data_IF_705972559358
#
_entry.id   IF_705972559358
#
_cell.length_a   1.000
_cell.length_b   1.000
_cell.length_c   1.000
_cell.angle_alpha   90.00
_cell.angle_beta   90.00
_cell.angle_gamma   90.00
#
_symmetry.space_group_name_H-M   'P 1'
#
loop_
_entity.id
_entity.type
_entity.pdbx_description
1 polymer ?
#
# COMPACT_ATOMS: atom_id res chain seq x y z
N UNK A 1 19.07 13.18 17.07
CA UNK A 1 19.27 13.12 15.66
C UNK A 1 17.92 12.91 15.12
N UNK A 2 17.43 13.83 13.90
CA UNK A 2 16.51 13.71 12.84
C UNK A 2 16.04 12.12 12.14
N UNK A 3 15.99 11.83 12.50
CA UNK A 3 15.06 10.40 11.76
C UNK A 3 14.83 10.85 10.30
N UNK A 4 15.14 10.38 8.68
CA UNK A 4 14.64 10.88 8.14
C UNK A 4 13.37 10.04 7.88
N UNK A 5 12.48 10.60 7.14
CA UNK A 5 10.69 10.00 6.89
C UNK A 5 10.91 9.21 5.47
N UNK A 6 10.43 8.12 5.80
CA UNK A 6 10.08 7.10 4.37
C UNK A 6 8.61 7.19 4.57
N UNK A 7 8.29 7.86 3.20
CA UNK A 7 6.74 8.32 3.09
C UNK A 7 6.06 6.68 2.10
N UNK A 8 5.12 6.07 2.21
CA UNK A 8 4.55 4.94 1.85
C UNK A 8 2.93 5.24 1.39
N UNK A 9 3.36 5.82 0.16
CA UNK A 9 1.65 6.00 -0.71
C UNK A 9 1.22 5.09 -1.32
N UNK A 10 0.19 4.68 -0.59
CA UNK A 10 -0.47 3.56 -0.87
C UNK A 10 -1.78 3.95 -1.00
N UNK A 11 -2.61 3.12 -2.13
CA UNK A 11 -4.17 3.22 -2.33
C UNK A 11 -4.88 1.64 -2.41
N UNK A 12 -6.47 1.89 -1.73
CA UNK A 12 -7.05 0.80 -1.31
C UNK A 12 -7.51 0.46 -2.55
N UNK A 13 -7.78 1.13 -3.92
CA UNK A 13 -8.09 0.40 -4.88
C UNK A 13 -6.89 -0.36 -5.59
N UNK A 14 -5.42 -0.38 -5.37
CA UNK A 14 -4.13 -0.43 -5.97
C UNK A 14 -4.02 -1.93 -5.19
N UNK A 15 -4.22 -2.95 -6.27
CA UNK A 15 -3.66 -4.42 -6.31
C UNK A 15 -2.58 -4.65 -5.67
N UNK A 16 -1.90 -3.81 -6.49
CA UNK A 16 -0.07 -4.20 -5.93
C UNK A 16 0.11 -3.41 -4.39
N UNK A 17 -0.43 -2.47 -4.07
CA UNK A 17 0.06 -1.91 -2.50
C UNK A 17 -1.16 -2.87 -2.07
N UNK A 18 -1.98 -3.46 -2.48
CA UNK A 18 -2.41 -4.53 -1.38
C UNK A 18 -1.52 -5.51 -1.31
N UNK A 19 -0.81 -6.56 -2.26
CA UNK A 19 0.22 -7.59 -2.66
C UNK A 19 1.43 -7.33 -1.58
N UNK A 20 1.78 -5.98 -1.72
CA UNK A 20 2.93 -5.64 -1.01
C UNK A 20 2.63 -5.63 0.05
N UNK A 21 1.97 -5.38 1.04
CA UNK A 21 1.40 -4.63 2.52
C UNK A 21 2.54 -5.84 3.07
N UNK A 22 2.74 -7.00 3.01
CA UNK A 22 3.93 -7.94 3.52
C UNK A 22 5.17 -7.32 3.77
N UNK A 23 5.30 -6.85 2.87
CA UNK A 23 6.79 -6.57 2.64
C UNK A 23 6.97 -4.93 3.25
N UNK A 24 6.17 -4.07 3.20
CA UNK A 24 6.04 -2.80 3.66
C UNK A 24 6.09 -2.96 5.47
N UNK A 25 4.99 -3.71 5.90
CA UNK A 25 5.19 -3.98 7.19
C UNK A 25 6.13 -4.78 7.54
N UNK A 26 7.00 -5.40 7.35
CA UNK A 26 8.49 -6.09 7.52
C UNK A 26 9.26 -4.53 7.74
N UNK A 27 9.40 -4.20 6.58
CA UNK A 27 9.98 -2.64 6.40
C UNK A 27 9.86 -2.02 7.53
N UNK A 28 8.96 -1.49 8.16
CA UNK A 28 8.06 -1.15 9.05
C UNK A 28 8.80 -1.37 10.38
N UNK A 29 8.59 -2.99 10.56
CA UNK A 29 8.92 -2.91 11.76
C UNK A 29 10.74 -3.44 12.36
N UNK A 30 11.79 -3.86 10.89
CA UNK A 30 12.97 -3.56 10.34
C UNK A 30 13.57 -2.51 10.81
N UNK A 31 12.86 -0.94 10.31
CA UNK A 31 13.57 0.58 10.56
C UNK A 31 12.86 1.30 11.18
N UNK A 32 11.89 0.67 12.26
CA UNK A 32 11.21 1.62 12.93
C UNK A 32 12.00 2.69 14.04
N UNK A 33 13.34 2.06 14.33
CA UNK A 33 14.80 2.97 14.94
C UNK A 33 15.00 4.05 13.68
N UNK A 34 15.04 3.82 12.43
CA UNK A 34 15.63 4.14 11.39
C UNK A 34 14.85 5.50 10.72
N UNK A 35 13.62 5.42 10.60
CA UNK A 35 13.00 6.35 10.24
C UNK A 35 11.66 6.50 11.11
N UNK A 36 11.10 7.62 10.33
CA UNK A 36 9.73 8.35 10.69
C UNK A 36 8.69 7.52 9.15
N UNK A 37 8.00 6.43 9.51
CA UNK A 37 7.14 5.95 8.59
C UNK A 37 5.60 6.51 8.22
N UNK A 38 5.20 7.16 7.97
CA UNK A 38 3.98 7.90 7.31
C UNK A 38 3.50 6.68 6.35
N UNK A 39 2.01 6.66 6.02
CA UNK A 39 0.94 6.14 5.30
C UNK A 39 0.52 7.26 4.58
N UNK A 40 0.11 7.37 3.35
CA UNK A 40 -0.59 8.34 3.20
C UNK A 40 -1.42 7.90 1.97
N UNK A 41 -2.73 7.68 1.64
CA UNK A 41 -3.37 7.39 0.41
C UNK A 41 -3.00 8.29 -0.89
N UNK A 42 -3.31 7.63 -2.14
CA UNK A 42 -2.63 8.08 -3.20
C UNK A 42 -3.61 8.90 -3.79
N UNK A 43 -4.85 8.19 -3.29
CA UNK A 43 -5.69 9.36 -4.74
C UNK A 43 -6.38 8.46 -5.93
N UNK A 44 -6.00 6.75 -6.00
CA UNK A 44 -5.87 6.76 -7.23
C UNK A 44 -7.39 6.73 -8.09
N UNK A 45 -8.46 6.60 -7.34
CA UNK A 45 -9.87 7.11 -7.78
C UNK A 45 -10.42 8.28 -7.01
N UNK A 46 -10.47 9.33 -7.64
CA UNK A 46 -11.13 10.78 -7.52
C UNK A 46 -12.11 10.97 -7.95
N UNK A 47 -12.67 12.23 -7.71
CA UNK A 47 -14.41 12.89 -8.36
C UNK A 47 -15.42 11.78 -8.83
N UNK A 48 -15.32 12.07 -10.03
CA UNK A 48 -16.21 10.85 -10.61
C UNK A 48 -16.21 9.60 -10.51
N UNK A 49 -14.75 9.07 -10.55
CA UNK A 49 -14.47 7.96 -10.56
C UNK A 49 -14.31 7.19 -9.11
N UNK A 50 -14.95 7.87 -8.20
CA UNK A 50 -15.25 7.41 -6.69
C UNK A 50 -15.93 6.15 -6.68
N UNK A 51 -15.54 4.63 -6.40
CA UNK A 51 -16.45 3.82 -6.18
C UNK A 51 -16.31 2.69 -4.85
N UNK A 52 -17.32 2.72 -4.46
CA UNK A 52 -17.30 1.64 -3.12
C UNK A 52 -16.27 0.37 -3.60
N UNK A 53 -15.41 -0.02 -2.69
CA UNK A 53 -13.94 -0.46 -2.78
C UNK A 53 -14.26 -2.05 -3.15
N UNK A 54 -16.22 -2.59 -2.71
CA UNK A 54 -16.66 -3.25 -3.31
C UNK A 54 -16.85 -4.08 -4.97
N UNK A 55 -16.59 -3.19 -5.71
CA UNK A 55 -16.46 -2.78 -6.91
C UNK A 55 -14.93 -3.57 -7.67
N UNK A 56 -14.32 -3.40 -7.14
CA UNK A 56 -13.05 -3.96 -7.79
C UNK A 56 -12.10 -4.86 -6.27
N UNK A 57 -12.56 -4.81 -5.43
CA UNK A 57 -12.25 -5.93 -4.54
C UNK A 57 -12.10 -7.33 -5.04
N UNK A 58 -13.50 -7.22 -5.52
CA UNK A 58 -12.93 -8.83 -6.19
C UNK A 58 -11.78 -9.31 -7.13
N UNK A 59 -11.58 -8.71 -8.04
CA UNK A 59 -10.59 -8.39 -9.02
C UNK A 59 -8.98 -8.44 -8.59
N UNK A 60 -9.01 -7.25 -7.43
CA UNK A 60 -8.02 -7.40 -6.51
C UNK A 60 -7.40 -8.31 -5.56
N UNK A 61 -8.41 -9.34 -5.33
CA UNK A 61 -8.35 -10.64 -4.69
C UNK A 61 -7.65 -11.58 -5.33
N UNK A 62 -8.35 -11.49 -6.68
CA UNK A 62 -7.66 -12.72 -7.68
C UNK A 62 -6.30 -12.63 -8.35
N UNK A 63 -6.01 -11.18 -8.42
CA UNK A 63 -4.80 -10.98 -8.48
C UNK A 63 -3.27 -10.49 -7.67
N UNK A 64 -3.94 -9.99 -6.64
CA UNK A 64 -2.76 -9.69 -5.72
C UNK A 64 -1.45 -10.89 -5.05
N UNK A 65 -2.04 -12.07 -5.38
CA UNK A 65 -1.14 -12.95 -5.40
C UNK A 65 0.09 -13.04 -6.43
N UNK A 66 0.03 -12.78 -7.17
CA UNK A 66 1.08 -12.56 -8.19
C UNK A 66 2.09 -11.50 -7.75
N UNK A 67 1.91 -10.71 -7.22
CA UNK A 67 2.45 -9.69 -6.66
C UNK A 67 3.09 -9.89 -5.37
N UNK A 68 2.84 -10.45 -4.71
CA UNK A 68 3.23 -11.23 -3.44
C UNK A 68 4.32 -12.23 -4.28
N UNK A 69 3.83 -13.13 -5.32
CA UNK A 69 5.47 -14.06 -5.62
C UNK A 69 6.21 -13.21 -6.42
N UNK A 70 6.22 -11.70 -6.65
CA UNK A 70 7.32 -10.89 -7.04
C UNK A 70 8.03 -10.56 -5.77
N UNK A 71 7.45 -10.09 -4.98
CA UNK A 71 8.50 -9.26 -3.83
C UNK A 71 8.29 -9.74 -2.64
#
# INVERSE_FOLDING_TARGET
MNKPSLIYCYDAYCGWCYGFSPVIKKIAIQYKNDFFIEVLSGGMMVGEEVMPIEKIGPYIKKTYKRVEELT
#
